data_IF_477040500346
#
_entry.id   IF_477040500346
#
_cell.length_a   1.000
_cell.length_b   1.000
_cell.length_c   1.000
_cell.angle_alpha   90.00
_cell.angle_beta   90.00
_cell.angle_gamma   90.00
#
_symmetry.space_group_name_H-M   'P 1'
#
loop_
_entity.id
_entity.type
_entity.pdbx_description
1 polymer ?
#
# COMPACT_ATOMS: atom_id res chain seq x y z
N UNK A 1 2.62 -6.40 -16.80
CA UNK A 1 2.11 -4.53 -15.96
C UNK A 1 2.95 -5.18 -14.59
N UNK A 2 3.10 -3.95 -13.97
CA UNK A 2 3.62 -4.14 -12.39
C UNK A 2 3.16 -5.77 -11.53
N UNK A 3 4.17 -6.08 -11.88
CA UNK A 3 4.16 -7.23 -10.48
C UNK A 3 4.72 -7.05 -9.25
N UNK A 4 3.96 -7.29 -8.52
CA UNK A 4 4.29 -7.04 -6.41
C UNK A 4 4.95 -8.21 -5.79
N UNK A 5 5.69 -8.99 -5.27
CA UNK A 5 5.81 -9.74 -4.54
C UNK A 5 5.31 -9.29 -3.08
N UNK A 6 4.44 -9.79 -2.07
CA UNK A 6 3.44 -9.62 -1.02
C UNK A 6 3.80 -10.57 -0.02
N UNK A 7 4.80 -10.29 1.49
CA UNK A 7 4.78 -11.21 2.34
C UNK A 7 3.65 -11.94 2.82
N UNK A 8 3.11 -12.95 3.18
CA UNK A 8 2.68 -13.32 3.69
C UNK A 8 1.54 -13.15 5.76
N UNK A 9 3.62 -12.69 5.96
CA UNK A 9 3.29 -12.39 7.37
C UNK A 9 2.77 -11.13 7.63
N UNK A 10 3.56 -10.30 6.43
CA UNK A 10 3.08 -8.74 6.58
C UNK A 10 1.69 -8.81 6.54
N UNK A 11 0.79 -9.52 5.43
CA UNK A 11 -0.65 -9.40 5.46
C UNK A 11 -1.12 -10.01 6.38
N UNK A 12 -0.51 -10.60 7.56
CA UNK A 12 -0.92 -11.68 8.37
C UNK A 12 -1.01 -10.67 9.93
N UNK A 13 0.15 -10.24 9.65
CA UNK A 13 0.34 -8.63 10.68
C UNK A 13 -1.03 -7.67 10.40
N UNK A 14 -1.38 -7.21 9.55
CA UNK A 14 -1.88 -6.04 9.15
C UNK A 14 -3.75 -6.47 9.58
N UNK A 15 -3.82 -7.49 8.80
CA UNK A 15 -4.91 -8.26 9.22
C UNK A 15 -5.49 -8.83 10.65
N UNK A 16 -4.13 -9.09 11.33
CA UNK A 16 -4.61 -9.27 13.14
C UNK A 16 -5.05 -7.75 13.75
N UNK A 17 -4.17 -6.57 12.95
CA UNK A 17 -4.98 -5.66 13.77
C UNK A 17 -5.90 -5.24 13.55
N UNK A 18 -6.67 -6.00 12.36
CA UNK A 18 -7.93 -5.47 12.01
C UNK A 18 -9.37 -6.36 12.19
N UNK A 19 -8.62 -7.73 13.18
CA UNK A 19 -9.52 -8.30 13.52
C UNK A 19 -10.30 -9.70 12.72
N UNK A 20 -9.14 -9.62 10.94
CA UNK A 20 -9.39 -10.45 10.33
C UNK A 20 -8.06 -11.46 10.38
N UNK A 21 -8.54 -12.87 9.70
CA UNK A 21 -7.65 -14.12 9.40
C UNK A 21 -7.20 -13.92 8.16
N UNK A 22 -6.00 -14.06 7.38
CA UNK A 22 -5.03 -14.25 6.58
C UNK A 22 -4.82 -15.60 6.52
N UNK A 23 -5.49 -16.43 4.91
CA UNK A 23 -5.58 -17.67 4.48
C UNK A 23 -4.91 -17.54 3.09
N UNK A 24 -3.60 -17.73 3.20
CA UNK A 24 -2.79 -17.93 2.40
C UNK A 24 -3.28 -18.69 0.68
N UNK A 25 -3.47 -19.73 1.03
CA UNK A 25 -3.89 -21.29 0.23
C UNK A 25 -5.48 -20.26 -1.02
N UNK A 26 -6.27 -19.98 0.03
CA UNK A 26 -7.19 -19.53 -0.82
C UNK A 26 -7.27 -17.75 -2.14
N UNK A 27 -5.74 -16.89 -1.56
CA UNK A 27 -6.02 -16.00 -2.30
C UNK A 27 -5.65 -16.07 -3.78
N UNK A 28 -5.15 -17.15 -4.10
CA UNK A 28 -4.88 -17.84 -5.87
C UNK A 28 -6.15 -17.83 -6.18
N UNK A 29 -7.45 -18.03 -5.36
CA UNK A 29 -8.69 -18.50 -5.87
C UNK A 29 -9.38 -17.49 -6.25
N UNK A 30 -9.60 -16.28 -5.39
CA UNK A 30 -10.16 -14.77 -5.23
C UNK A 30 -9.56 -13.91 -6.13
N UNK A 31 -7.81 -13.80 -5.84
CA UNK A 31 -7.39 -12.69 -6.34
C UNK A 31 -7.43 -12.52 -7.56
N UNK A 32 -7.64 -13.25 -8.76
CA UNK A 32 -8.00 -12.84 -10.08
C UNK A 32 -9.29 -12.36 -10.56
N UNK A 33 -10.28 -12.65 -9.76
CA UNK A 33 -11.62 -12.21 -9.77
C UNK A 33 -12.00 -10.89 -9.33
N UNK A 34 -10.64 -10.17 -9.09
CA UNK A 34 -10.87 -8.67 -8.85
C UNK A 34 -9.43 -7.81 -9.64
N UNK A 35 -9.14 -8.57 -10.18
CA UNK A 35 -8.20 -8.32 -11.62
C UNK A 35 -6.31 -8.10 -11.13
N UNK A 36 -6.05 -9.04 -10.02
CA UNK A 36 -4.86 -8.86 -9.79
C UNK A 36 -4.63 -10.59 -9.98
N UNK A 37 -4.45 -11.34 -11.42
CA UNK A 37 -3.37 -12.99 -11.48
C UNK A 37 -2.40 -12.83 -10.68
N UNK A 38 -2.33 -14.07 -9.90
CA UNK A 38 -1.11 -14.97 -9.21
C UNK A 38 -0.52 -15.25 -10.54
N UNK A 39 0.73 -15.00 -10.32
CA UNK A 39 2.01 -15.59 -10.51
C UNK A 39 2.92 -16.46 -10.34
N UNK A 40 2.86 -16.46 -8.84
CA UNK A 40 3.27 -17.25 -7.89
C UNK A 40 2.53 -17.34 -6.74
N UNK A 41 1.99 -18.05 -5.62
CA UNK A 41 2.02 -18.22 -3.97
C UNK A 41 2.58 -19.55 -3.46
N UNK A 42 3.58 -19.19 -2.51
CA UNK A 42 3.87 -20.09 -1.91
C UNK A 42 4.15 -20.48 -0.44
N UNK A 43 4.27 -20.58 0.61
CA UNK A 43 4.47 -20.61 1.99
C UNK A 43 4.67 -19.35 2.75
N UNK A 44 5.87 -18.14 1.89
CA UNK A 44 6.15 -17.33 2.61
C UNK A 44 5.98 -15.80 1.83
N UNK A 45 5.88 -16.12 0.49
CA UNK A 45 4.96 -14.51 -0.30
C UNK A 45 3.86 -15.44 -1.48
N UNK A 46 2.92 -14.48 -1.57
CA UNK A 46 2.87 -14.47 -3.40
C UNK A 46 3.06 -13.17 -3.78
N UNK A 47 3.15 -13.15 -5.18
CA UNK A 47 3.29 -12.78 -6.32
C UNK A 47 2.27 -12.28 -7.01
N UNK A 48 2.55 -11.16 -7.23
CA UNK A 48 0.61 -10.41 -8.44
C UNK A 48 1.00 -9.79 -9.63
N UNK A 49 0.08 -9.49 -10.70
CA UNK A 49 0.31 -8.38 -11.39
C UNK A 49 -1.19 -7.90 -11.00
N UNK A 50 -0.41 -6.42 -11.12
CA UNK A 50 -1.41 -5.29 -10.58
C UNK A 50 -1.52 -4.48 -11.62
N UNK A 51 -2.91 -4.13 -12.28
CA UNK A 51 -2.90 -3.42 -13.27
C UNK A 51 -2.67 -2.18 -13.03
N UNK A 52 -1.78 -1.00 -14.17
CA UNK A 52 -1.50 0.30 -13.85
C UNK A 52 -2.68 1.55 -13.12
N UNK A 53 -3.87 1.08 -12.97
CA UNK A 53 -5.01 1.59 -12.99
C UNK A 53 -5.41 1.35 -11.72
N UNK A 54 -5.20 0.42 -11.05
CA UNK A 54 -5.25 -0.06 -9.18
C UNK A 54 -3.84 0.09 -8.55
N UNK A 55 -3.74 1.49 -8.53
CA UNK A 55 -2.09 1.84 -7.62
C UNK A 55 -2.93 1.80 -6.23
N UNK A 56 -3.63 1.30 -5.70
CA UNK A 56 -4.45 1.13 -4.63
C UNK A 56 -4.31 -0.41 -4.08
N UNK A 57 -3.67 -0.96 -5.21
CA UNK A 57 -3.20 -2.48 -4.80
C UNK A 57 -1.58 -3.28 -4.87
N UNK A 58 -0.56 -1.58 -4.51
CA UNK A 58 0.47 -1.64 -4.69
C UNK A 58 1.28 -1.89 -3.70
N UNK A 59 0.97 -2.57 -2.24
CA UNK A 59 1.43 -2.57 -0.76
C UNK A 59 0.27 -3.79 -0.50
N UNK A 60 1.13 -4.34 0.59
CA UNK A 60 0.67 -5.20 1.62
C UNK A 60 -0.77 -4.75 2.75
N UNK A 61 -0.70 -3.15 3.01
CA UNK A 61 -1.72 -2.64 3.54
C UNK A 61 -2.83 -2.71 2.89
N UNK A 62 -2.85 -1.90 1.31
CA UNK A 62 -3.31 -1.63 0.48
C UNK A 62 -4.63 -3.27 0.01
N UNK A 63 -3.61 -4.21 -0.24
CA UNK A 63 -4.05 -5.20 -0.79
C UNK A 63 -4.92 -5.91 1.09
N UNK A 64 -4.21 -6.24 2.06
CA UNK A 64 -5.01 -6.85 2.95
C UNK A 64 -6.66 -5.83 3.54
N UNK A 65 -6.78 -4.24 3.26
CA UNK A 65 -7.44 -3.75 3.21
C UNK A 65 -8.38 -4.82 1.80
N UNK A 66 -8.05 -4.09 1.05
CA UNK A 66 -8.89 -4.91 -0.48
C UNK A 66 -9.75 -6.39 -0.37
N UNK A 67 -8.87 -7.00 0.49
CA UNK A 67 -9.01 -8.87 0.64
C UNK A 67 -10.14 -8.45 1.91
N UNK A 68 -10.32 -7.76 2.80
CA UNK A 68 -10.84 -7.51 3.64
C UNK A 68 -12.90 -7.00 3.60
N UNK A 69 -12.36 -5.94 1.98
CA UNK A 69 -13.63 -5.54 1.55
C UNK A 69 -14.02 -6.86 0.66
N UNK A 70 -13.93 -6.94 -0.37
CA UNK A 70 -13.78 -8.37 -1.05
C UNK A 70 -14.28 -9.64 -0.30
N UNK A 71 -13.60 -9.85 0.81
CA UNK A 71 -14.08 -11.42 1.21
C UNK A 71 -15.49 -10.95 2.25
N UNK A 72 -15.96 -9.74 2.81
CA UNK A 72 -17.00 -9.62 3.23
C UNK A 72 -16.61 -9.63 4.63
N UNK A 73 -15.19 -9.56 5.31
CA UNK A 73 -14.16 -9.82 6.44
C UNK A 73 -14.16 -8.53 7.19
N UNK A 74 -14.89 -7.02 7.09
CA UNK A 74 -14.80 -6.34 8.20
C UNK A 74 -15.81 -5.19 7.41
N UNK A 75 -15.78 -4.01 7.96
CA UNK A 75 -16.83 -2.83 7.60
C UNK A 75 -16.29 -2.11 6.50
N UNK A 76 -16.75 -2.58 5.39
CA UNK A 76 -17.02 -1.40 4.15
C UNK A 76 -16.68 -0.13 4.56
N UNK A 77 -16.85 0.90 5.76
CA UNK A 77 -16.83 2.56 6.36
C UNK A 77 -14.96 2.14 6.26
N UNK A 78 -15.00 3.04 5.11
CA UNK A 78 -13.27 3.94 5.23
C UNK A 78 -13.36 5.08 6.15
N UNK A 79 -13.70 5.07 7.35
CA UNK A 79 -13.00 6.24 8.44
C UNK A 79 -12.04 6.37 8.42
N UNK A 80 -11.02 7.19 7.87
CA UNK A 80 -9.72 8.03 8.16
C UNK A 80 -9.93 9.41 8.68
N UNK A 81 -9.99 9.34 9.94
CA UNK A 81 -10.08 10.87 11.14
C UNK A 81 -8.63 11.89 10.60
N UNK A 82 -9.06 12.71 9.80
CA UNK A 82 -7.84 13.93 9.49
C UNK A 82 -8.62 15.14 10.32
N UNK A 83 -7.13 15.70 10.75
CA UNK A 83 -7.32 16.75 11.86
C UNK A 83 -6.60 17.52 11.02
N UNK A 84 -6.86 18.91 11.03
CA UNK A 84 -6.24 20.04 10.84
C UNK A 84 -5.08 20.26 11.43
N UNK A 85 -3.52 20.37 11.29
CA UNK A 85 -2.13 20.33 11.95
C UNK A 85 -2.07 21.76 11.47
N UNK A 86 -0.96 22.07 12.19
CA UNK A 86 -0.46 23.34 12.99
C UNK A 86 0.78 23.70 11.74
N UNK A 87 1.11 22.82 10.24
CA UNK A 87 1.92 22.67 9.69
C UNK A 87 1.31 23.42 8.48
N UNK A 88 1.98 24.60 7.68
CA UNK A 88 1.36 25.09 6.49
C UNK A 88 3.03 24.66 5.33
N UNK A 89 2.32 25.16 4.87
CA UNK A 89 3.33 24.49 3.39
C UNK A 89 3.50 25.58 2.29
N UNK A 90 3.98 26.35 1.66
CA UNK A 90 3.77 27.52 0.59
C UNK A 90 5.28 26.86 -0.60
N UNK A 91 4.32 26.76 -1.83
CA UNK A 91 4.69 26.66 -3.10
C UNK A 91 5.72 28.18 -3.65
N UNK A 92 6.65 28.11 -3.66
CA UNK A 92 7.16 28.83 -4.48
C UNK A 92 6.51 29.42 -6.08
N UNK A 93 6.30 31.19 -6.81
CA UNK A 93 5.54 30.89 -7.74
C UNK A 93 6.63 30.50 -8.96
N UNK A 94 7.78 30.45 -8.69
CA UNK A 94 9.18 30.01 -9.63
C UNK A 94 8.88 28.84 -10.24
N UNK A 95 8.26 27.48 -9.35
CA UNK A 95 8.02 25.98 -9.59
C UNK A 95 6.86 26.13 -10.65
N UNK A 96 6.02 27.37 -10.83
CA UNK A 96 5.01 26.97 -12.05
C UNK A 96 5.07 26.42 -13.43
N UNK A 97 6.20 26.54 -13.80
CA UNK A 97 6.38 25.79 -15.18
C UNK A 97 7.55 24.59 -14.53
N UNK A 98 7.49 24.37 -13.77
CA UNK A 98 8.59 23.25 -13.37
C UNK A 98 7.90 22.36 -12.82
N UNK A 99 6.76 22.42 -11.76
CA UNK A 99 6.06 21.35 -10.56
C UNK A 99 5.26 22.49 -10.14
N UNK A 100 4.01 22.96 -10.35
CA UNK A 100 3.12 23.64 -9.98
C UNK A 100 2.33 23.03 -8.64
N UNK A 101 2.28 21.82 -8.19
CA UNK A 101 1.66 21.63 -7.43
C UNK A 101 2.30 20.41 -6.53
N UNK A 102 2.55 20.89 -5.05
CA UNK A 102 2.95 20.34 -4.06
C UNK A 102 2.27 20.34 -3.25
N UNK A 103 1.81 18.66 -2.65
CA UNK A 103 0.97 18.51 -1.32
C UNK A 103 1.96 17.52 -0.65
N UNK A 104 1.10 17.60 0.63
CA UNK A 104 1.69 16.73 1.65
C UNK A 104 1.30 16.95 2.84
N UNK A 105 0.70 15.96 3.68
CA UNK A 105 0.47 14.99 5.33
C UNK A 105 1.28 14.53 6.00
N UNK A 106 0.85 15.00 6.80
CA UNK A 106 1.62 14.34 8.41
C UNK A 106 1.03 13.58 9.33
N UNK A 107 1.41 12.46 9.13
CA UNK A 107 1.23 11.37 10.18
C UNK A 107 1.72 11.03 11.33
N UNK A 108 0.68 10.58 12.28
CA UNK A 108 1.64 10.93 14.00
C UNK A 108 0.99 9.37 14.15
N UNK A 109 1.95 8.99 15.58
CA UNK A 109 1.67 7.69 16.28
C UNK A 109 1.62 6.83 14.98
N UNK A 110 2.63 6.47 14.33
CA UNK A 110 3.00 5.21 13.47
C UNK A 110 3.89 4.29 14.10
N UNK A 111 3.13 3.31 14.66
CA UNK A 111 3.94 2.43 15.01
C UNK A 111 4.97 1.33 14.00
N UNK A 112 5.97 1.53 14.13
CA UNK A 112 6.58 0.88 13.18
C UNK A 112 8.02 -0.03 13.77
N UNK A 113 6.92 -1.06 14.71
CA UNK A 113 7.95 -1.67 15.33
C UNK A 113 8.89 -1.35 16.73
N UNK A 114 8.89 -2.35 17.06
CA UNK A 114 9.82 -2.17 18.99
C UNK A 114 11.32 -2.20 18.66
N UNK A 115 11.39 -3.85 17.50
CA UNK A 115 12.82 -4.57 17.54
C UNK A 115 13.63 -3.42 16.19
N UNK A 116 14.95 -3.56 16.13
CA UNK A 116 15.45 -3.05 14.92
C UNK A 116 14.92 -3.38 13.95
N UNK A 117 15.38 -5.01 13.46
CA UNK A 117 14.70 -5.40 12.12
C UNK A 117 13.29 -4.99 11.59
N UNK A 118 11.96 -5.05 12.59
CA UNK A 118 10.67 -4.73 12.51
C UNK A 118 10.91 -3.31 11.64
N UNK A 119 11.43 -2.59 12.07
CA UNK A 119 11.88 -0.87 12.08
C UNK A 119 12.32 -1.19 10.92
N UNK A 120 13.30 -1.65 10.03
CA UNK A 120 14.27 -1.52 8.95
C UNK A 120 12.91 -2.37 8.15
N UNK A 121 12.54 -3.39 8.18
CA UNK A 121 11.17 -3.93 7.38
C UNK A 121 10.16 -3.19 7.13
N UNK A 122 9.60 -2.33 8.00
CA UNK A 122 8.61 -1.00 7.86
C UNK A 122 9.63 -0.28 6.83
N UNK A 123 10.41 0.69 7.49
CA UNK A 123 10.94 1.43 6.23
C UNK A 123 11.21 0.65 5.18
N UNK A 124 12.00 -0.51 4.40
CA UNK A 124 11.77 -0.65 3.61
C UNK A 124 10.53 -1.19 3.05
N UNK A 125 9.31 -1.79 3.20
CA UNK A 125 8.40 -1.63 3.19
C UNK A 125 7.22 -0.44 2.09
N UNK A 126 7.80 0.97 3.07
CA UNK A 126 6.94 2.19 2.74
C UNK A 126 8.23 2.69 1.57
N UNK A 127 9.45 2.47 1.17
CA UNK A 127 10.57 2.36 0.42
C UNK A 127 9.92 2.05 -0.93
N UNK A 128 9.44 0.80 -0.30
CA UNK A 128 9.29 -0.10 -1.99
C UNK A 128 7.94 0.29 -2.89
N UNK A 129 7.18 0.58 -1.87
CA UNK A 129 5.66 0.81 -2.35
C UNK A 129 5.97 2.57 -2.46
N UNK A 130 6.76 3.56 -2.50
CA UNK A 130 6.89 4.68 -2.79
C UNK A 130 7.92 4.35 -3.87
N UNK A 131 8.77 3.74 -4.18
CA UNK A 131 9.41 3.24 -5.91
C UNK A 131 8.07 2.80 -6.68
N UNK A 132 7.46 1.83 -6.31
CA UNK A 132 6.96 1.15 -7.41
C UNK A 132 5.54 2.26 -7.92
N UNK A 133 4.84 3.13 -6.78
CA UNK A 133 4.42 4.39 -7.42
C UNK A 133 4.94 5.40 -8.25
N UNK A 134 5.86 5.66 -7.89
CA UNK A 134 6.86 6.58 -8.57
C UNK A 134 7.48 6.32 -10.28
N UNK A 135 8.06 4.71 -10.40
CA UNK A 135 7.93 4.15 -11.66
C UNK A 135 6.64 3.98 -12.59
N UNK A 136 5.35 3.46 -11.90
CA UNK A 136 4.00 3.10 -12.43
C UNK A 136 3.40 4.81 -12.67
N UNK A 137 2.81 5.06 -11.86
CA UNK A 137 1.92 6.31 -12.05
C UNK A 137 2.41 7.55 -12.12
N UNK A 138 3.61 7.63 -11.22
CA UNK A 138 4.20 8.66 -11.41
C UNK A 138 5.30 8.92 -12.73
N UNK A 139 5.23 7.82 -13.74
CA UNK A 139 5.95 7.44 -14.74
C UNK A 139 7.52 7.97 -14.72
N UNK A 140 8.08 7.35 -14.10
CA UNK A 140 9.69 7.73 -13.45
C UNK A 140 9.93 9.18 -13.37
N UNK A 141 8.84 9.17 -12.18
CA UNK A 141 8.78 10.34 -11.26
C UNK A 141 8.76 12.00 -12.29
N UNK A 142 7.82 11.75 -13.50
CA UNK A 142 7.84 13.00 -14.19
C UNK A 142 6.17 13.48 -14.43
N UNK A 143 5.59 12.37 -13.21
CA UNK A 143 4.18 13.26 -12.70
C UNK A 143 4.58 13.18 -11.39
N UNK A 144 5.00 12.10 -10.77
CA UNK A 144 4.96 12.34 -9.14
C UNK A 144 5.59 13.55 -8.64
#
# INVERSE_FOLDING_TARGET
>A
MPTIELSHDSISYVQSLNGAIHEPERWSEWLPIIGCPVDENNEETIEIEVFPDRPDLLSHETMAKASRSFLGLGDAEVDMEIAQGGISMSVDPTLADVRPIIMGAVVRGVDIGSEEGQKDDFIQSLMDHQEKLHMTLGRRRRFA
#
